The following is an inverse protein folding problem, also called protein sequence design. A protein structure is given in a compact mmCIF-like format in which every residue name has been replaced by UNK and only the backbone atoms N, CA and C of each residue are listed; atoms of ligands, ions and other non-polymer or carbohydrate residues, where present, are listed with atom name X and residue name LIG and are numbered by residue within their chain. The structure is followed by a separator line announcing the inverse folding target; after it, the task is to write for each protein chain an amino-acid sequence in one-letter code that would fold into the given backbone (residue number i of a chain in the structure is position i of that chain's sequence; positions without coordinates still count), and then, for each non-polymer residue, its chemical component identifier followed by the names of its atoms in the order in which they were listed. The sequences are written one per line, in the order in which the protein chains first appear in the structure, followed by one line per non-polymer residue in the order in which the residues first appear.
data_IF_127535642852
#
_entry.id   IF_127535642852
#
_cell.length_a   1.000
_cell.length_b   1.000
_cell.length_c   1.000
_cell.angle_alpha   90.00
_cell.angle_beta   90.00
_cell.angle_gamma   90.00
#
_symmetry.space_group_name_H-M   'P 1'
#
loop_
_entity.id
_entity.type
_entity.pdbx_description
1 polymer ?
#
# COMPACT_ATOMS: atom_id res chain seq x y z
N UNK A 1 -3.42 -10.69 -36.71
CA UNK A 1 -3.39 -10.20 -35.27
C UNK A 1 -3.11 -8.69 -35.15
N UNK A 2 -4.28 -7.76 -34.68
CA UNK A 2 -4.06 -5.98 -34.58
C UNK A 2 -3.79 -5.79 -33.02
N UNK A 3 -2.77 -5.95 -32.52
CA UNK A 3 -2.97 -5.27 -31.39
C UNK A 3 -1.70 -4.24 -31.14
N UNK A 4 -2.20 -2.55 -31.17
CA UNK A 4 -1.32 -1.92 -31.08
C UNK A 4 -1.15 -1.26 -29.53
N UNK A 5 0.09 -1.40 -29.35
CA UNK A 5 0.65 -0.95 -28.07
C UNK A 5 1.40 0.51 -27.71
N UNK A 6 0.44 1.01 -26.96
CA UNK A 6 0.82 2.53 -26.54
C UNK A 6 1.93 2.78 -25.30
N UNK A 7 3.02 3.12 -25.29
CA UNK A 7 3.85 3.84 -24.21
C UNK A 7 4.40 4.88 -24.45
N UNK A 8 4.94 5.66 -23.09
CA UNK A 8 5.40 6.49 -23.25
C UNK A 8 6.94 6.38 -23.22
N UNK A 9 7.80 6.84 -24.45
CA UNK A 9 9.20 7.51 -24.60
C UNK A 9 9.76 8.60 -23.74
N UNK A 10 11.25 8.43 -23.53
CA UNK A 10 12.16 9.35 -22.33
C UNK A 10 11.64 10.92 -22.91
N UNK A 11 11.32 10.78 -24.01
CA UNK A 11 11.01 12.40 -24.61
C UNK A 11 9.73 13.09 -24.01
N UNK A 12 8.69 12.05 -23.54
CA UNK A 12 7.34 12.39 -22.94
C UNK A 12 6.64 12.35 -24.00
N UNK A 13 6.92 12.10 -25.39
CA UNK A 13 6.05 11.41 -26.17
C UNK A 13 5.28 10.26 -26.09
N UNK A 14 4.24 10.26 -26.92
CA UNK A 14 3.76 8.75 -27.40
C UNK A 14 4.80 7.77 -28.20
N UNK A 15 4.87 6.60 -28.36
CA UNK A 15 5.01 5.59 -29.20
C UNK A 15 4.04 4.57 -29.60
N UNK A 16 3.39 3.91 -30.91
CA UNK A 16 3.19 2.95 -31.22
C UNK A 16 3.54 2.08 -31.52
N UNK A 17 3.75 0.80 -31.34
CA UNK A 17 4.00 -0.38 -31.92
C UNK A 17 2.87 -1.56 -31.97
N UNK A 18 3.09 -2.29 -33.16
CA UNK A 18 2.25 -3.51 -33.20
C UNK A 18 2.94 -4.43 -32.64
N UNK A 19 2.51 -5.19 -31.64
CA UNK A 19 2.42 -6.32 -30.88
C UNK A 19 2.23 -7.40 -31.14
N UNK A 20 0.95 -7.75 -31.22
CA UNK A 20 0.47 -9.00 -32.24
C UNK A 20 1.19 -9.37 -33.14
N UNK A 21 1.58 -10.40 -33.18
CA UNK A 21 2.39 -11.31 -34.28
C UNK A 21 1.78 -12.93 -33.91
N UNK A 22 2.82 -13.20 -34.62
CA UNK A 22 2.73 -15.39 -35.13
C UNK A 22 3.49 -15.81 -33.33
N UNK A 23 4.42 -14.88 -33.25
CA UNK A 23 4.99 -15.72 -31.73
C UNK A 23 4.16 -14.62 -30.67
N UNK A 24 3.30 -13.51 -30.84
CA UNK A 24 2.77 -12.85 -29.31
C UNK A 24 1.39 -13.12 -29.96
N UNK A 25 0.79 -14.30 -29.93
CA UNK A 25 -0.50 -15.11 -29.85
C UNK A 25 -1.61 -14.10 -28.98
N UNK A 26 -2.10 -12.68 -29.07
CA UNK A 26 -2.92 -13.05 -27.28
C UNK A 26 -4.35 -13.63 -27.69
N UNK A 27 -4.64 -14.18 -28.29
CA UNK A 27 -6.13 -14.92 -28.87
C UNK A 27 -5.64 -16.37 -27.96
N UNK A 28 -4.35 -16.45 -27.61
CA UNK A 28 -3.93 -17.59 -26.59
C UNK A 28 -4.10 -16.89 -25.27
N UNK A 29 -3.69 -15.72 -24.88
CA UNK A 29 -3.23 -14.94 -23.39
C UNK A 29 -4.41 -15.39 -22.73
N UNK A 30 -4.09 -15.46 -21.77
CA UNK A 30 -5.23 -15.66 -20.13
C UNK A 30 -6.28 -14.71 -20.20
N UNK A 31 -5.74 -12.79 -20.66
CA UNK A 31 -6.39 -11.59 -19.85
C UNK A 31 -7.20 -11.76 -21.21
N UNK A 32 -7.11 -12.43 -22.80
CA UNK A 32 -7.68 -11.99 -23.86
C UNK A 32 -8.86 -13.39 -23.73
N UNK A 33 -8.57 -13.97 -23.54
CA UNK A 33 -9.73 -15.15 -23.36
C UNK A 33 -10.66 -14.88 -22.12
N UNK A 34 -10.45 -14.55 -20.53
CA UNK A 34 -10.77 -14.04 -19.34
C UNK A 34 -11.83 -13.16 -19.99
N UNK A 35 -11.36 -11.98 -20.82
CA UNK A 35 -12.32 -10.97 -21.18
C UNK A 35 -12.95 -11.27 -22.27
N UNK A 36 -12.69 -11.90 -22.91
CA UNK A 36 -14.34 -12.50 -24.00
C UNK A 36 -15.16 -13.63 -23.35
N UNK A 37 -15.09 -14.08 -22.21
CA UNK A 37 -15.53 -15.40 -21.64
C UNK A 37 -16.49 -14.84 -20.50
N UNK A 38 -15.94 -13.63 -19.96
CA UNK A 38 -16.49 -13.46 -18.56
C UNK A 38 -17.17 -12.23 -19.15
N UNK A 39 -17.22 -11.35 -20.00
CA UNK A 39 -17.54 -10.24 -20.77
C UNK A 39 -17.30 -8.94 -19.73
N UNK A 40 -16.74 -8.93 -18.58
CA UNK A 40 -16.07 -8.06 -17.54
C UNK A 40 -14.77 -7.55 -17.64
N UNK A 41 -14.51 -6.34 -17.02
CA UNK A 41 -13.41 -5.79 -16.51
C UNK A 41 -12.90 -6.59 -15.78
N UNK A 42 -11.57 -6.53 -15.36
CA UNK A 42 -10.95 -7.03 -14.24
C UNK A 42 -8.92 -6.84 -14.08
N UNK A 43 -8.98 -6.70 -13.15
CA UNK A 43 -7.54 -6.60 -13.52
C UNK A 43 -6.48 -7.95 -13.25
N UNK A 44 -5.46 -8.02 -14.22
CA UNK A 44 -4.36 -9.39 -14.12
C UNK A 44 -4.00 -9.73 -13.33
N UNK A 45 -3.32 -10.78 -12.68
CA UNK A 45 -2.97 -11.05 -11.60
C UNK A 45 -1.25 -10.59 -12.09
N UNK A 46 -0.51 -10.40 -11.25
CA UNK A 46 1.00 -10.13 -11.28
C UNK A 46 2.01 -10.65 -12.31
N UNK A 47 2.45 -9.95 -13.35
CA UNK A 47 3.45 -10.88 -14.26
C UNK A 47 4.44 -10.08 -14.56
N UNK A 48 5.68 -11.11 -14.49
CA UNK A 48 6.87 -10.25 -15.32
C UNK A 48 6.57 -10.32 -16.74
N UNK A 49 7.13 -8.86 -17.22
CA UNK A 49 7.03 -8.72 -18.80
C UNK A 49 8.80 -8.26 -19.43
N UNK A 50 9.10 -8.72 -20.37
CA UNK A 50 9.82 -8.29 -20.99
C UNK A 50 10.17 -8.57 -22.66
N UNK A 51 10.35 -7.44 -23.40
CA UNK A 51 9.93 -7.41 -24.83
C UNK A 51 11.39 -7.81 -25.41
N UNK A 52 12.43 -7.37 -24.83
CA UNK A 52 13.89 -7.61 -25.33
C UNK A 52 14.44 -6.15 -25.76
N UNK A 53 13.58 -5.11 -25.39
CA UNK A 53 13.78 -4.34 -25.15
C UNK A 53 13.62 -3.01 -24.12
N UNK A 54 13.40 -2.00 -23.81
CA UNK A 54 13.33 -0.76 -22.96
C UNK A 54 12.42 -1.44 -21.95
N UNK A 55 11.23 -1.92 -22.16
CA UNK A 55 9.96 -2.55 -21.16
C UNK A 55 10.18 -3.90 -20.64
N UNK A 56 10.73 -3.57 -19.73
CA UNK A 56 10.94 -4.56 -18.26
C UNK A 56 10.82 -4.43 -17.35
N UNK A 57 10.09 -5.24 -16.75
CA UNK A 57 9.43 -5.42 -15.19
C UNK A 57 8.23 -6.18 -14.82
N UNK A 58 7.40 -5.71 -13.49
CA UNK A 58 6.69 -6.41 -13.00
C UNK A 58 5.38 -5.50 -13.15
N UNK A 59 4.33 -5.64 -13.60
CA UNK A 59 2.80 -5.45 -14.02
C UNK A 59 1.79 -6.32 -13.83
N UNK A 60 0.76 -5.00 -13.86
CA UNK A 60 -0.95 -5.72 -13.84
C UNK A 60 -1.73 -5.12 -14.70
N UNK A 61 -2.35 -5.28 -15.67
CA UNK A 61 -3.10 -4.75 -16.51
C UNK A 61 -4.70 -4.91 -16.47
N UNK A 62 -5.09 -3.72 -16.28
CA UNK A 62 -6.27 -3.62 -16.50
C UNK A 62 -7.03 -3.80 -17.71
N UNK A 63 -7.98 -4.82 -17.96
CA UNK A 63 -8.68 -5.39 -18.90
C UNK A 63 -9.79 -5.31 -18.94
N UNK A 64 -10.59 -4.89 -20.29
CA UNK A 64 -11.83 -3.99 -20.44
C UNK A 64 -12.34 -4.49 -22.24
N UNK A 65 -12.90 -5.61 -21.79
CA UNK A 65 -14.15 -5.86 -23.43
C UNK A 65 -15.12 -5.22 -23.62
N UNK A 66 -14.66 -4.67 -24.99
CA UNK A 66 -15.60 -3.58 -25.57
C UNK A 66 -16.39 -3.99 -26.66
N UNK A 67 -17.86 -3.70 -26.57
CA UNK A 67 -18.79 -4.08 -27.27
C UNK A 67 -19.44 -3.17 -28.62
N UNK A 68 -19.49 -3.71 -29.71
CA UNK A 68 -20.42 -2.75 -30.75
C UNK A 68 -21.71 -2.57 -30.16
N UNK A 69 -22.45 -1.75 -31.27
CA UNK A 69 -23.94 -1.52 -31.09
C UNK A 69 -25.00 -2.89 -31.02
N UNK A 70 -24.75 -3.65 -31.17
CA UNK A 70 -24.83 -5.13 -31.94
C UNK A 70 -25.01 -6.19 -30.79
N UNK A 71 -23.92 -5.91 -29.58
CA UNK A 71 -23.61 -6.43 -28.54
C UNK A 71 -22.57 -7.67 -28.62
N UNK A 72 -21.88 -7.57 -29.81
CA UNK A 72 -20.87 -8.30 -30.15
C UNK A 72 -19.46 -7.43 -29.88
N UNK A 73 -18.43 -8.53 -29.32
CA UNK A 73 -17.06 -8.14 -29.00
C UNK A 73 -16.57 -7.63 -29.82
N UNK A 74 -16.17 -6.57 -30.02
CA UNK A 74 -15.25 -5.46 -30.98
C UNK A 74 -14.02 -5.52 -31.01
N UNK A 75 -13.54 -5.19 -29.33
CA UNK A 75 -12.12 -5.41 -29.09
C UNK A 75 -11.83 -5.76 -27.75
N UNK A 76 -10.55 -5.81 -27.02
CA UNK A 76 -10.73 -5.43 -25.44
C UNK A 76 -9.29 -5.00 -25.99
N UNK A 77 -9.60 -3.91 -24.94
CA UNK A 77 -8.55 -2.67 -24.02
C UNK A 77 -7.88 -3.25 -22.88
N UNK A 78 -6.38 -2.91 -22.75
CA UNK A 78 -5.36 -3.57 -21.89
C UNK A 78 -4.88 -1.83 -21.42
N UNK A 79 -4.42 -1.69 -20.06
CA UNK A 79 -3.83 -0.65 -19.63
C UNK A 79 -2.96 -1.29 -18.78
N UNK A 80 -1.66 -1.06 -18.91
CA UNK A 80 -0.40 -1.47 -18.08
C UNK A 80 -0.51 -0.53 -16.95
N UNK A 81 -0.43 -1.27 -15.46
CA UNK A 81 0.64 -0.29 -14.66
C UNK A 81 1.94 -1.42 -14.09
N UNK A 82 2.97 -0.39 -14.04
CA UNK A 82 4.09 -0.99 -13.27
C UNK A 82 4.16 -0.84 -12.08
N UNK A 83 4.18 -2.07 -11.23
CA UNK A 83 4.69 -1.84 -9.70
C UNK A 83 5.50 -1.15 -9.21
N UNK A 84 6.61 -0.77 -10.51
CA UNK A 84 7.74 0.44 -9.63
C UNK A 84 7.22 1.87 -9.47
N UNK A 85 5.72 2.26 -10.38
CA UNK A 85 4.87 3.89 -10.34
C UNK A 85 4.09 3.66 -9.02
N UNK A 86 3.57 2.11 -8.79
CA UNK A 86 2.70 1.97 -7.93
C UNK A 86 4.03 2.27 -6.28
N UNK A 87 4.78 1.62 -6.49
CA UNK A 87 5.53 1.72 -4.94
C UNK A 87 5.97 3.09 -4.64
N UNK A 88 7.05 3.77 -5.83
CA UNK A 88 6.70 5.51 -5.83
C UNK A 88 5.60 6.23 -4.95
N UNK A 89 4.37 5.72 -5.69
CA UNK A 89 2.95 6.60 -5.45
C UNK A 89 3.05 6.59 -4.36
N UNK A 90 3.29 4.96 -3.56
CA UNK A 90 2.53 4.98 -2.24
C UNK A 90 3.66 5.20 -1.29
N UNK A 91 4.79 5.58 -1.89
CA UNK A 91 5.65 6.58 -0.99
C UNK A 91 5.99 7.81 -0.85
N UNK A 92 4.97 8.30 -2.01
CA UNK A 92 4.70 9.95 -1.93
C UNK A 92 3.37 10.21 -1.00
N UNK A 93 2.43 8.96 -0.90
CA UNK A 93 1.33 9.65 -0.06
C UNK A 93 1.67 9.14 1.26
N UNK A 94 2.36 8.20 1.47
CA UNK A 94 3.04 8.18 2.89
C UNK A 94 3.75 9.51 3.60
N UNK A 95 4.33 9.97 2.64
CA UNK A 95 5.41 11.07 2.93
C UNK A 95 4.31 12.23 3.06
N UNK A 96 3.39 12.55 1.99
CA UNK A 96 2.29 13.39 2.24
C UNK A 96 1.79 13.59 3.72
N UNK A 97 1.27 12.23 4.01
CA UNK A 97 0.41 12.05 4.87
C UNK A 97 1.14 12.54 6.42
N UNK A 98 2.12 12.05 6.40
CA UNK A 98 3.21 12.45 7.49
C UNK A 98 2.86 14.65 7.96
N UNK A 99 3.60 15.19 6.51
CA UNK A 99 3.59 16.38 6.34
C UNK A 99 2.18 17.17 7.04
N UNK A 100 0.98 16.50 6.77
CA UNK A 100 -0.15 17.86 6.54
C UNK A 100 -0.69 17.54 7.66
N UNK A 101 -0.04 17.03 8.88
CA UNK A 101 -0.77 16.95 9.85
C UNK A 101 0.06 17.58 10.86
N UNK A 102 -0.03 19.06 11.47
CA UNK A 102 0.58 19.38 12.90
C UNK A 102 0.75 18.78 14.42
N UNK A 103 -0.32 18.05 14.62
CA UNK A 103 0.04 16.76 15.58
C UNK A 103 0.84 15.78 15.33
N UNK A 104 1.14 15.61 13.89
CA UNK A 104 2.27 14.63 13.30
C UNK A 104 3.89 15.45 13.57
N UNK A 105 3.87 17.03 13.35
CA UNK A 105 4.86 17.33 13.35
C UNK A 105 5.37 18.12 14.60
N UNK A 106 4.48 17.72 15.67
CA UNK A 106 4.63 18.09 16.82
C UNK A 106 4.90 17.03 17.96
N UNK A 107 3.72 16.44 18.23
CA UNK A 107 3.31 14.99 19.41
C UNK A 107 3.93 13.79 18.55
N UNK A 108 3.82 13.62 17.27
CA UNK A 108 4.18 12.21 16.51
C UNK A 108 5.26 12.06 15.73
N UNK A 109 6.60 13.12 15.68
CA UNK A 109 7.44 12.94 15.21
C UNK A 109 8.28 11.67 15.48
N UNK A 110 8.05 11.14 16.74
CA UNK A 110 8.68 9.95 17.36
C UNK A 110 8.01 8.79 17.02
N UNK A 111 6.92 8.63 16.16
CA UNK A 111 6.06 7.57 15.76
C UNK A 111 6.57 6.53 14.74
N UNK A 112 7.00 6.15 14.86
CA UNK A 112 7.89 5.18 14.09
C UNK A 112 7.40 4.73 12.80
N UNK A 113 8.10 5.04 11.45
CA UNK A 113 8.06 5.19 10.37
C UNK A 113 6.49 3.91 9.87
N UNK A 114 5.59 4.63 9.78
CA UNK A 114 4.30 4.07 8.94
C UNK A 114 4.95 3.60 7.45
N UNK A 115 4.41 3.01 7.24
CA UNK A 115 4.39 2.86 5.46
C UNK A 115 3.41 1.77 4.93
N UNK A 116 2.84 2.16 3.83
CA UNK A 116 2.06 1.48 3.17
C UNK A 116 2.55 0.47 1.94
N UNK A 117 1.66 -0.55 2.14
CA UNK A 117 1.76 -1.54 1.10
C UNK A 117 0.20 -2.37 0.31
N UNK A 118 0.33 -2.71 -0.82
CA UNK A 118 -0.73 -3.62 -1.57
C UNK A 118 0.02 -4.89 -1.71
N UNK A 119 -1.38 -5.58 -1.30
CA UNK A 119 -1.40 -7.12 -0.93
C UNK A 119 -1.78 -8.00 -1.50
N UNK A 120 -1.81 -8.64 -2.56
CA UNK A 120 -2.75 -9.51 -2.80
C UNK A 120 -3.76 -10.96 -1.85
N UNK A 121 -4.40 -10.99 -2.51
CA UNK A 121 -5.06 -11.93 -1.70
C UNK A 121 -4.84 -13.08 -0.96
N UNK A 122 -3.18 -13.99 -1.90
CA UNK A 122 -2.74 -15.11 -1.43
C UNK A 122 -1.98 -14.56 -0.13
N UNK A 123 -1.53 -13.40 0.58
CA UNK A 123 -0.81 -12.29 1.02
C UNK A 123 0.49 -12.08 0.89
N UNK A 124 0.74 -12.12 -0.91
CA UNK A 124 2.15 -11.54 -1.34
C UNK A 124 1.64 -10.18 -1.32
N UNK A 125 3.27 -9.36 -1.34
CA UNK A 125 3.27 -8.28 -2.01
C UNK A 125 3.67 -7.59 -3.13
N UNK A 126 2.47 -7.08 -3.55
CA UNK A 126 2.19 -6.88 -4.59
C UNK A 126 3.38 -5.18 -5.38
N UNK A 127 3.10 -4.57 -4.18
CA UNK A 127 3.80 -3.17 -4.27
C UNK A 127 3.94 -2.92 -2.77
N UNK A 128 5.35 -1.86 -2.54
CA UNK A 128 5.80 -1.36 -1.50
C UNK A 128 7.24 -0.42 -1.39
N UNK A 129 7.39 0.64 -0.81
CA UNK A 129 7.78 1.67 -0.82
C UNK A 129 9.30 1.13 -0.10
N UNK A 130 10.26 1.64 -1.64
CA UNK A 130 11.86 1.22 -1.03
C UNK A 130 12.21 0.60 -0.10
N UNK A 131 12.80 -0.52 0.05
CA UNK A 131 13.42 -1.00 1.46
C UNK A 131 12.32 -1.98 2.23
N UNK A 132 11.21 -1.59 1.91
CA UNK A 132 9.79 -2.24 3.06
C UNK A 132 9.34 -2.81 2.50
N UNK A 133 9.42 -4.25 2.61
CA UNK A 133 8.90 -5.73 2.54
C UNK A 133 8.10 -5.94 3.68
N UNK A 134 6.84 -6.76 3.23
CA UNK A 134 5.93 -7.60 4.47
C UNK A 134 5.48 -9.14 3.75
N UNK A 135 5.58 -9.91 4.19
CA UNK A 135 4.88 -11.47 3.47
C UNK A 135 4.23 -11.63 4.91
N UNK A 136 2.88 -11.72 4.04
CA UNK A 136 1.92 -12.56 4.76
C UNK A 136 1.35 -13.82 4.28
N UNK A 137 0.95 -14.56 5.23
CA UNK A 137 -0.22 -15.70 4.89
C UNK A 137 -1.32 -15.57 3.99
N UNK A 138 -1.82 -16.70 3.41
CA UNK A 138 -3.18 -16.38 2.76
C UNK A 138 -4.55 -16.36 3.98
N UNK A 139 -4.20 -16.97 5.26
CA UNK A 139 -5.07 -16.97 5.93
C UNK A 139 -5.23 -16.05 7.35
N UNK A 140 -3.70 -15.02 6.95
CA UNK A 140 -3.66 -13.85 7.61
C UNK A 140 -4.65 -13.07 6.83
N UNK A 141 -4.66 -12.83 5.41
CA UNK A 141 -5.33 -12.17 5.21
C UNK A 141 -6.92 -12.26 4.06
N UNK A 142 -6.97 -13.76 4.53
CA UNK A 142 -8.01 -13.95 4.01
C UNK A 142 -9.55 -14.03 4.44
N UNK A 143 -9.63 -13.62 5.61
CA UNK A 143 -10.67 -12.95 6.26
C UNK A 143 -10.96 -11.69 6.02
N UNK A 144 -10.35 -10.96 5.97
CA UNK A 144 -10.57 -9.48 5.40
C UNK A 144 -10.88 -9.48 3.94
N UNK A 145 -9.90 -10.32 3.15
CA UNK A 145 -10.38 -10.09 1.73
C UNK A 145 -11.71 -10.90 1.53
N UNK A 146 -12.39 -11.84 1.75
CA UNK A 146 -13.44 -12.86 2.01
C UNK A 146 -14.59 -12.31 2.10
N UNK A 147 -14.41 -11.30 3.00
CA UNK A 147 -15.60 -10.43 3.64
C UNK A 147 -15.56 -9.23 3.26
N UNK A 148 -14.88 -8.69 2.37
CA UNK A 148 -14.62 -7.33 1.99
C UNK A 148 -14.41 -6.58 2.95
N UNK A 149 -14.00 -6.44 4.43
CA UNK A 149 -14.30 -5.39 6.00
C UNK A 149 -12.79 -4.97 6.03
N UNK A 150 -12.44 -4.06 6.69
CA UNK A 150 -11.23 -3.79 6.97
C UNK A 150 -10.87 -4.84 8.44
N UNK A 151 -9.57 -4.96 8.16
CA UNK A 151 -9.37 -5.76 9.64
C UNK A 151 -8.10 -5.46 10.16
N UNK A 152 -7.58 -5.77 11.35
CA UNK A 152 -6.15 -5.28 11.85
C UNK A 152 -5.77 -7.00 12.57
N UNK A 153 -4.08 -6.70 12.22
CA UNK A 153 -3.35 -7.79 12.81
C UNK A 153 -1.93 -7.24 13.42
N UNK A 154 -1.83 -8.02 14.39
CA UNK A 154 -0.45 -7.67 15.24
C UNK A 154 0.42 -9.00 14.92
N UNK A 155 1.40 -8.39 14.48
CA UNK A 155 2.85 -9.21 14.33
C UNK A 155 3.86 -8.54 14.34
N UNK A 156 5.36 -9.34 14.13
CA UNK A 156 6.34 -8.84 13.98
C UNK A 156 6.75 -8.93 12.13
N UNK A 157 7.12 -7.79 12.11
CA UNK A 157 7.60 -7.66 11.01
C UNK A 157 9.15 -7.30 11.05
N UNK A 158 10.18 -8.37 9.93
CA UNK A 158 11.54 -7.83 10.44
C UNK A 158 12.16 -8.02 12.07
N UNK A 159 11.68 -8.34 13.12
CA UNK A 159 11.79 -8.16 14.00
C UNK A 159 11.65 -7.31 14.91
N UNK A 160 10.60 -6.73 14.55
CA UNK A 160 9.68 -5.33 15.00
C UNK A 160 8.12 -5.41 15.04
N UNK A 161 7.97 -5.45 16.37
CA UNK A 161 6.77 -5.70 16.67
C UNK A 161 5.99 -5.44 15.77
N UNK A 162 4.78 -4.72 15.29
CA UNK A 162 3.73 -3.98 14.35
C UNK A 162 2.41 -4.24 14.34
N UNK A 163 1.47 -3.37 14.25
CA UNK A 163 0.03 -3.47 13.43
C UNK A 163 -0.08 -2.98 12.10
N UNK A 164 -0.78 -4.02 11.75
CA UNK A 164 -1.05 -4.02 10.35
C UNK A 164 -2.69 -3.79 10.04
N UNK A 165 -2.75 -2.43 9.69
CA UNK A 165 -4.53 -2.04 8.97
C UNK A 165 -4.80 -2.58 7.61
N UNK A 166 -5.35 -3.26 7.83
CA UNK A 166 -6.12 -3.89 6.02
C UNK A 166 -7.42 -3.36 5.71
N UNK A 167 -7.21 -2.44 4.88
CA UNK A 167 -8.45 -2.51 3.33
C UNK A 167 -8.12 -2.74 2.32
N UNK A 168 -9.78 -3.80 1.87
CA UNK A 168 -9.88 -4.52 0.66
C UNK A 168 -10.36 -3.35 -0.18
N UNK A 169 -9.29 -3.18 -1.54
CA UNK A 169 -9.82 -3.18 -2.63
C UNK A 169 -10.71 -3.26 -3.59
N UNK A 170 -12.05 -2.32 -3.76
CA UNK A 170 -12.87 -2.89 -4.62
C UNK A 170 -12.64 -3.48 -5.73
N UNK A 171 -13.51 -3.87 -6.71
CA UNK A 171 -13.03 -5.31 -8.04
C UNK A 171 -11.71 -5.78 -7.64
N UNK A 172 -10.48 -5.67 -7.38
CA UNK A 172 -9.64 -6.35 -7.52
C UNK A 172 -9.38 -7.43 -5.99
N UNK A 173 -9.09 -8.49 -6.20
CA UNK A 173 -8.50 -9.12 -5.06
C UNK A 173 -6.79 -8.49 -4.53
N UNK A 174 -7.01 -7.53 -4.40
CA UNK A 174 -5.74 -6.32 -3.41
C UNK A 174 -6.48 -5.70 -2.44
N UNK A 175 -5.04 -5.59 -1.09
CA UNK A 175 -5.85 -4.52 0.06
C UNK A 175 -4.37 -3.67 -0.19
N UNK A 176 -5.07 -2.92 0.35
CA UNK A 176 -3.90 -1.60 0.82
C UNK A 176 -3.35 -1.98 1.99
N UNK A 177 -2.59 -1.99 2.87
CA UNK A 177 -2.17 -2.37 4.05
C UNK A 177 -1.16 -1.54 4.50
N UNK A 178 -1.59 -0.75 5.67
CA UNK A 178 -0.71 0.16 6.56
C UNK A 178 -0.32 -0.45 7.42
N UNK A 179 0.68 -0.77 7.37
CA UNK A 179 2.05 -0.88 8.37
C UNK A 179 2.48 0.42 9.37
N UNK A 180 2.34 -0.19 11.15
CA UNK A 180 2.47 0.50 12.13
C UNK A 180 3.07 -0.01 12.95
N UNK A 181 4.80 0.35 13.04
CA UNK A 181 5.83 -0.17 14.37
C UNK A 181 5.32 0.08 15.28
N UNK A 182 4.98 -0.94 16.46
CA UNK A 182 4.36 -0.44 17.27
C UNK A 182 5.21 0.23 18.22
N UNK A 183 6.23 0.01 18.38
CA UNK A 183 7.48 1.04 18.85
C UNK A 183 7.18 2.94 18.80
N UNK A 184 6.73 3.22 17.38
CA UNK A 184 6.61 4.39 17.61
C UNK A 184 5.73 4.75 17.88
N UNK A 185 4.33 3.91 18.48
CA UNK A 185 3.04 4.61 19.52
C UNK A 185 3.53 4.25 20.76
N UNK A 186 4.46 4.10 21.18
CA UNK A 186 4.69 3.72 22.53
C UNK A 186 5.36 5.14 22.93
N UNK A 187 6.94 5.15 22.64
CA UNK A 187 8.00 6.08 22.31
C UNK A 187 7.16 7.49 23.16
N UNK A 188 6.30 7.87 22.11
CA UNK A 188 5.66 9.20 22.33
C UNK A 188 5.11 9.21 24.10
N UNK A 189 4.17 7.78 24.40
CA UNK A 189 3.11 7.93 25.34
C UNK A 189 4.34 7.57 26.31
N UNK A 190 5.47 7.20 26.21
CA UNK A 190 6.35 6.74 27.53
C UNK A 190 6.98 8.48 27.90
N UNK A 191 7.38 9.12 26.94
CA UNK A 191 7.77 10.63 27.06
C UNK A 191 7.26 11.26 27.69
N UNK A 192 5.49 11.59 27.19
CA UNK A 192 5.01 12.11 28.12
C UNK A 192 4.40 11.70 29.55
N UNK A 193 4.71 10.13 30.07
CA UNK A 193 4.56 9.49 30.91
C UNK A 193 5.50 10.01 32.05
N UNK A 194 6.86 10.28 31.30
CA UNK A 194 8.04 10.72 31.79
C UNK A 194 7.80 12.06 32.73
N UNK A 195 7.28 13.11 31.38
CA UNK A 195 7.30 14.55 31.96
C UNK A 195 6.16 14.58 32.97
N UNK A 196 5.22 13.78 32.88
CA UNK A 196 3.98 13.84 33.75
C UNK A 196 4.45 13.29 35.40
N UNK A 197 5.59 12.31 35.22
CA UNK A 197 5.90 12.12 36.59
C UNK A 197 6.79 12.90 37.24
N UNK A 198 7.72 13.58 36.32
CA UNK A 198 8.66 14.77 36.75
C UNK A 198 8.13 16.08 37.19
N UNK A 199 6.64 16.50 36.54
CA UNK A 199 5.61 17.43 37.07
C UNK A 199 5.25 16.99 38.33
N UNK A 200 4.92 16.30 38.64
CA UNK A 200 3.90 15.53 39.68
C UNK A 200 5.03 15.79 41.12
N UNK A 201 6.49 14.77 40.97
CA UNK A 201 7.62 14.79 41.78
C UNK A 201 7.87 16.31 42.55
N UNK A 202 7.91 17.31 40.96
CA UNK A 202 8.45 18.68 41.46
C UNK A 202 7.27 19.14 41.76
N UNK A 203 6.31 18.88 41.82
CA UNK A 203 4.61 19.52 42.97
C UNK A 203 4.73 18.77 44.08
N UNK A 204 4.46 17.75 44.59
CA UNK A 204 5.11 17.00 45.71
C UNK A 204 6.51 17.76 46.59
N UNK A 205 7.45 17.94 45.95
CA UNK A 205 8.14 18.54 46.35
C UNK A 205 8.06 19.90 47.22
N UNK A 206 7.19 20.37 46.24
CA UNK A 206 6.77 22.14 46.19
C UNK A 206 5.99 22.60 47.75
N UNK A 207 5.20 21.30 47.57
CA UNK A 207 4.50 21.49 48.98
C UNK A 207 5.12 20.69 49.88
N UNK A 208 5.69 19.77 50.13
CA UNK A 208 6.90 19.71 51.31
C UNK A 208 7.14 20.68 51.57
N UNK A 209 8.27 21.47 50.29
CA UNK A 209 8.68 22.58 51.40
C UNK A 209 8.15 24.05 51.65
N UNK A 210 6.63 24.16 51.19
CA UNK A 210 5.77 25.00 51.72
C UNK A 210 5.24 24.62 53.00
N UNK A 211 5.00 23.14 53.48
CA UNK A 211 4.44 22.49 54.43
C UNK A 211 5.38 22.47 55.59
N UNK A 212 6.57 22.42 55.07
CA UNK A 212 8.27 22.67 56.19
C UNK A 212 7.69 24.13 56.64
N UNK A 213 8.00 25.31 55.67
CA UNK A 213 7.99 26.51 55.83
C UNK A 213 7.23 26.84 57.05
N UNK A 214 5.62 26.44 56.75
CA UNK A 214 4.42 26.83 57.81
C UNK A 214 4.41 26.08 58.61
N UNK A 215 5.29 25.27 59.20
CA UNK A 215 5.30 24.38 60.26
C UNK A 215 5.06 25.92 61.28
N UNK A 216 4.02 26.05 62.00
CA UNK A 216 3.45 27.03 62.86
C UNK A 216 4.59 26.72 64.16
N UNK A 217 5.35 27.78 64.72
CA UNK A 217 5.57 27.84 65.72
C UNK A 217 4.64 26.77 67.16
N UNK A 218 5.29 26.18 67.67
CA UNK A 218 4.70 25.66 68.96
C UNK A 218 4.11 26.32 69.90
#
# INVERSE_FOLDING_TARGET
MFEPYVHHVDSGDFEVRQVGSAKHNYHKSEWYIRAKNTNKSFWSDPYYYFDGTNINGHYTTFVKPVYDKTGRLACVCGADMTFEWLGKELQRIDHESRNDDLLNKYLLSDVGEFYTVVISSDGSCIANPEGKRVTLTKDQVGSSMEQRKNCMIEMNINGTPSTIYFSPIDHVDWAVAVVVPNQGIIKPLMKFGIILLLVSVLGLIFVWLICRRLKLPE
#
